data_IF_999242744589
#
_entry.id   IF_999242744589
#
_cell.length_a   1.000
_cell.length_b   1.000
_cell.length_c   1.000
_cell.angle_alpha   90.00
_cell.angle_beta   90.00
_cell.angle_gamma   90.00
#
_symmetry.space_group_name_H-M   'P 1'
#
loop_
_entity.id
_entity.type
_entity.pdbx_description
1 polymer ?
#
# COMPACT_ATOMS: atom_id res chain seq x y z
N UNK A 1 -4.38 20.75 -9.90
CA UNK A 1 -4.76 19.76 -8.72
C UNK A 1 -5.90 18.87 -9.60
N UNK A 2 -5.42 17.55 -9.32
CA UNK A 2 -7.06 16.53 -9.61
C UNK A 2 -7.47 15.77 -8.35
N UNK A 3 -8.46 15.98 -8.43
CA UNK A 3 -9.19 14.66 -7.20
C UNK A 3 -10.30 13.69 -7.94
N UNK A 4 -9.79 12.40 -7.34
CA UNK A 4 -10.54 11.20 -7.72
C UNK A 4 -11.34 10.46 -6.38
N UNK A 5 -12.58 11.09 -6.90
CA UNK A 5 -12.77 10.77 -5.02
C UNK A 5 -14.42 9.93 -5.46
N UNK A 6 -15.06 9.32 -4.19
CA UNK A 6 -15.80 8.50 -4.10
C UNK A 6 -16.99 8.67 -3.00
N UNK A 7 -18.25 9.09 -3.65
CA UNK A 7 -19.44 9.12 -2.45
C UNK A 7 -20.45 8.57 -2.07
N UNK A 8 -20.03 7.72 -1.04
CA UNK A 8 -20.96 7.14 -0.51
C UNK A 8 -22.83 7.10 -0.83
N UNK A 9 -23.32 8.41 -0.41
CA UNK A 9 -24.47 8.90 -0.81
C UNK A 9 -24.46 10.08 -2.22
N UNK A 10 -25.71 10.26 -2.74
CA UNK A 10 -26.02 11.10 -3.88
C UNK A 10 -25.87 12.48 -3.29
N UNK A 11 -25.20 13.59 -3.86
CA UNK A 11 -25.52 14.69 -3.73
C UNK A 11 -26.15 15.26 -4.78
N UNK A 12 -26.81 16.96 -4.40
CA UNK A 12 -27.70 17.47 -5.43
C UNK A 12 -25.96 18.14 -6.51
N UNK A 13 -26.23 18.86 -7.60
CA UNK A 13 -25.16 19.31 -8.24
C UNK A 13 -24.64 20.60 -7.63
N UNK A 14 -25.61 21.31 -7.29
CA UNK A 14 -25.91 22.93 -6.96
C UNK A 14 -25.48 22.52 -5.16
N UNK A 15 -25.95 21.96 -4.42
CA UNK A 15 -24.79 21.85 -3.12
C UNK A 15 -23.21 21.30 -3.44
N UNK A 16 -23.02 20.52 -4.68
CA UNK A 16 -21.60 19.75 -5.12
C UNK A 16 -21.15 21.29 -5.10
N UNK A 17 -21.46 22.71 -6.45
CA UNK A 17 -21.11 23.74 -6.05
C UNK A 17 -20.93 24.37 -5.42
N UNK A 18 -21.32 24.99 -4.45
CA UNK A 18 -21.78 25.32 -3.40
C UNK A 18 -20.24 25.15 -2.42
N UNK A 19 -20.27 23.48 -2.18
CA UNK A 19 -19.48 22.95 -0.97
C UNK A 19 -17.97 23.41 -2.02
N UNK A 20 -17.55 22.92 -3.12
CA UNK A 20 -16.61 23.20 -3.66
C UNK A 20 -16.06 24.66 -3.57
N UNK A 21 -17.08 25.49 -4.22
CA UNK A 21 -16.83 26.57 -4.11
C UNK A 21 -16.14 27.47 -2.79
N UNK A 22 -16.49 26.68 -1.51
CA UNK A 22 -16.57 27.20 -0.36
C UNK A 22 -14.88 26.67 0.57
N UNK A 23 -14.82 25.67 -0.64
CA UNK A 23 -13.39 24.70 -0.02
C UNK A 23 -12.17 25.43 -0.67
N UNK A 24 -12.32 25.87 -1.39
CA UNK A 24 -10.92 25.98 -2.76
C UNK A 24 -11.57 28.08 -2.59
N UNK A 25 -12.11 28.55 -1.72
CA UNK A 25 -12.54 30.03 -1.65
C UNK A 25 -12.82 30.63 -2.14
N UNK A 26 -13.49 29.91 -3.67
CA UNK A 26 -13.77 30.87 -5.03
C UNK A 26 -15.51 31.48 -5.22
N UNK A 27 -15.87 32.20 -5.57
CA UNK A 27 -17.36 32.64 -5.90
C UNK A 27 -17.74 31.24 -6.47
N UNK A 28 -19.33 31.15 -6.31
CA UNK A 28 -19.88 30.06 -6.83
C UNK A 28 -19.72 29.65 -8.75
N UNK A 29 -19.68 31.20 -8.97
CA UNK A 29 -19.91 31.23 -10.18
C UNK A 29 -18.99 30.79 -11.03
N UNK A 30 -17.53 30.29 -10.71
CA UNK A 30 -16.29 30.00 -10.91
C UNK A 30 -16.28 28.67 -10.45
N UNK A 31 -17.28 28.15 -10.27
CA UNK A 31 -17.33 26.22 -10.20
C UNK A 31 -18.36 25.54 -10.84
N UNK A 32 -18.25 24.72 -11.73
CA UNK A 32 -18.26 24.47 -12.73
C UNK A 32 -18.46 22.91 -12.31
N UNK A 33 -20.05 22.14 -12.54
CA UNK A 33 -19.82 20.98 -11.62
C UNK A 33 -21.27 20.09 -13.03
N UNK A 34 -20.89 19.19 -13.62
CA UNK A 34 -21.94 18.38 -14.64
C UNK A 34 -21.20 17.22 -14.56
N UNK A 35 -22.87 16.57 -14.67
CA UNK A 35 -22.73 14.75 -15.34
C UNK A 35 -21.67 14.41 -16.43
N UNK A 36 -21.19 13.74 -16.19
CA UNK A 36 -20.07 12.67 -17.13
C UNK A 36 -20.73 12.91 -18.90
N UNK A 37 -22.40 12.03 -18.11
CA UNK A 37 -22.85 11.53 -19.34
C UNK A 37 -23.62 12.34 -20.19
N UNK A 38 -24.08 13.57 -19.28
CA UNK A 38 -24.84 14.54 -19.56
C UNK A 38 -24.78 15.49 -21.07
N UNK A 39 -25.41 16.26 -20.43
CA UNK A 39 -25.33 17.49 -21.80
C UNK A 39 -23.97 18.32 -21.44
N UNK A 40 -22.95 18.91 -22.13
CA UNK A 40 -21.92 19.23 -22.01
C UNK A 40 -21.87 20.93 -23.26
N UNK A 41 -22.62 21.44 -23.38
CA UNK A 41 -23.32 22.59 -24.25
C UNK A 41 -23.02 23.67 -23.14
N UNK A 42 -23.70 23.71 -22.14
CA UNK A 42 -23.61 24.46 -21.18
C UNK A 42 -22.50 25.14 -20.05
N UNK A 43 -21.36 24.12 -20.16
CA UNK A 43 -20.42 24.06 -19.61
C UNK A 43 -19.53 25.42 -18.97
N UNK A 44 -19.14 25.91 -18.37
CA UNK A 44 -18.00 26.70 -18.01
C UNK A 44 -16.92 26.11 -18.05
N UNK A 45 -16.33 26.24 -18.97
CA UNK A 45 -14.76 25.36 -19.08
C UNK A 45 -13.94 26.11 -19.00
N UNK A 46 -14.07 27.82 -18.49
CA UNK A 46 -12.87 29.00 -17.71
C UNK A 46 -13.02 28.63 -16.59
N UNK A 47 -14.10 28.06 -16.02
CA UNK A 47 -14.01 27.73 -14.16
C UNK A 47 -12.88 27.42 -13.57
N UNK A 48 -12.46 28.43 -12.71
CA UNK A 48 -11.12 27.46 -11.81
C UNK A 48 -10.95 26.41 -11.06
N UNK A 49 -12.52 26.14 -11.03
CA UNK A 49 -12.59 24.52 -10.32
C UNK A 49 -13.67 23.86 -11.21
N UNK A 50 -13.24 22.69 -11.72
CA UNK A 50 -14.66 21.64 -12.26
C UNK A 50 -14.97 20.55 -11.36
N UNK A 51 -16.02 20.36 -11.81
CA UNK A 51 -15.96 18.80 -10.77
C UNK A 51 -17.15 18.19 -11.79
N UNK A 52 -16.88 17.39 -12.66
CA UNK A 52 -17.55 15.53 -13.36
C UNK A 52 -18.11 14.86 -12.41
N UNK A 53 -19.03 14.25 -12.67
CA UNK A 53 -19.30 13.62 -11.82
C UNK A 53 -20.17 12.37 -12.52
N UNK A 54 -20.02 11.48 -12.04
CA UNK A 54 -20.88 9.91 -12.77
C UNK A 54 -21.40 9.55 -11.99
N UNK A 55 -22.84 8.89 -11.95
CA UNK A 55 -23.61 7.89 -11.30
C UNK A 55 -23.02 6.26 -11.20
N UNK A 56 -22.91 5.77 -10.36
CA UNK A 56 -22.00 4.30 -10.43
C UNK A 56 -23.07 3.21 -9.66
N UNK A 57 -23.09 2.01 -9.66
CA UNK A 57 -23.70 1.08 -8.87
C UNK A 57 -22.84 0.69 -7.80
N UNK A 58 -23.45 -0.28 -6.63
CA UNK A 58 -22.70 -0.40 -5.74
C UNK A 58 -23.50 0.02 -4.51
N UNK A 59 -22.46 0.14 -3.08
CA UNK A 59 -22.58 0.95 -1.92
C UNK A 59 -21.83 2.29 -1.92
N UNK A 60 -21.27 2.75 -3.61
CA UNK A 60 -20.84 3.74 -3.46
C UNK A 60 -22.51 4.44 -4.26
N UNK A 61 -22.64 5.54 -4.64
CA UNK A 61 -23.48 6.71 -5.24
C UNK A 61 -22.52 7.39 -6.84
N UNK A 62 -21.78 8.17 -6.03
CA UNK A 62 -20.91 8.66 -7.41
C UNK A 62 -19.35 8.35 -7.09
N UNK A 63 -19.02 8.66 -8.57
CA UNK A 63 -17.64 9.02 -8.83
C UNK A 63 -17.07 9.97 -9.38
N UNK A 64 -16.32 11.27 -8.58
CA UNK A 64 -15.78 12.53 -8.95
C UNK A 64 -14.90 12.83 -9.25
N UNK A 65 -14.35 13.79 -10.74
CA UNK A 65 -13.03 13.76 -10.72
C UNK A 65 -13.32 15.12 -10.98
N UNK A 66 -12.63 16.27 -9.93
CA UNK A 66 -12.26 17.40 -9.60
C UNK A 66 -11.34 17.74 -10.39
N UNK A 67 -11.00 18.91 -11.01
CA UNK A 67 -9.58 19.60 -11.51
C UNK A 67 -9.90 21.00 -11.24
N UNK A 68 -8.80 21.86 -10.36
CA UNK A 68 -8.70 23.20 -10.05
C UNK A 68 -7.48 23.06 -10.56
N UNK A 69 -7.93 24.28 -11.31
CA UNK A 69 -6.64 25.36 -12.22
C UNK A 69 -5.35 25.54 -11.28
N UNK A 70 -4.60 25.42 -11.95
CA UNK A 70 -3.02 26.28 -11.12
C UNK A 70 -2.97 27.56 -10.79
N UNK A 71 -3.88 28.04 -11.69
CA UNK A 71 -3.87 29.54 -11.55
C UNK A 71 -4.33 29.92 -10.34
N UNK A 72 -5.35 28.89 -9.37
CA UNK A 72 -6.27 29.28 -8.09
C UNK A 72 -4.94 28.67 -7.37
N UNK A 73 -4.29 30.02 -6.64
CA UNK A 73 -3.59 29.73 -5.31
C UNK A 73 -3.04 28.49 -4.82
N UNK A 74 -2.93 28.91 -3.37
CA UNK A 74 -3.35 27.40 -2.21
C UNK A 74 -4.23 26.42 -2.78
N UNK A 75 -3.92 25.56 -2.80
CA UNK A 75 -4.94 24.11 -3.34
C UNK A 75 -4.87 23.16 -1.80
N UNK A 76 -5.62 22.41 -1.15
CA UNK A 76 -5.70 21.70 -0.48
C UNK A 76 -5.38 20.39 -0.79
N UNK A 77 -4.28 19.91 0.24
CA UNK A 77 -3.55 18.48 0.16
C UNK A 77 -5.63 17.72 0.09
N UNK A 78 -4.94 16.44 -0.71
CA UNK A 78 -6.37 15.41 -1.23
C UNK A 78 -6.84 15.06 0.36
N UNK A 79 -6.29 14.46 1.84
CA UNK A 79 -6.72 14.22 2.78
C UNK A 79 -7.50 15.60 3.40
N UNK A 80 -7.21 16.79 3.50
CA UNK A 80 -7.37 17.71 4.28
C UNK A 80 -9.24 18.22 3.19
N UNK A 81 -8.69 18.19 1.45
CA UNK A 81 -9.99 18.59 0.89
C UNK A 81 -10.92 17.24 0.99
N UNK A 82 -10.72 16.30 1.26
CA UNK A 82 -11.87 15.10 1.07
C UNK A 82 -12.85 15.50 2.53
N UNK A 83 -11.76 15.38 3.71
CA UNK A 83 -12.17 15.66 4.91
C UNK A 83 -13.34 16.97 5.01
N UNK A 84 -13.10 18.15 4.34
CA UNK A 84 -13.78 19.03 4.01
C UNK A 84 -15.47 19.09 3.47
N UNK A 85 -14.80 18.59 1.94
CA UNK A 85 -15.97 17.31 1.28
C UNK A 85 -17.02 17.03 1.72
N UNK A 86 -16.57 15.55 2.59
CA UNK A 86 -16.96 14.98 3.95
C UNK A 86 -18.44 15.69 4.42
N UNK A 87 -17.73 16.85 5.21
CA UNK A 87 -18.57 17.59 6.68
C UNK A 87 -19.34 18.32 6.01
N UNK A 88 -19.05 18.84 4.40
CA UNK A 88 -20.24 20.42 3.63
C UNK A 88 -21.32 18.94 3.45
N UNK A 89 -20.67 18.13 2.68
CA UNK A 89 -21.90 17.40 2.07
C UNK A 89 -22.90 16.03 2.59
N UNK A 90 -22.02 15.88 4.03
CA UNK A 90 -22.92 14.92 5.43
C UNK A 90 -22.85 13.72 5.23
N UNK A 91 -22.06 13.28 3.82
CA UNK A 91 -21.92 12.09 3.35
C UNK A 91 -20.52 11.40 3.41
N UNK A 92 -19.82 10.25 3.61
CA UNK A 92 -18.36 9.76 4.12
C UNK A 92 -17.91 10.22 2.06
N UNK A 93 -16.56 10.09 2.30
CA UNK A 93 -15.81 10.14 0.82
C UNK A 93 -14.93 9.64 1.13
N UNK A 94 -14.66 8.84 -0.35
CA UNK A 94 -13.71 7.73 -0.86
C UNK A 94 -12.12 8.64 -1.01
N UNK A 95 -11.53 8.23 -0.98
CA UNK A 95 -10.19 8.90 -2.00
C UNK A 95 -8.94 8.29 -2.22
N UNK A 96 -8.35 8.35 -3.54
CA UNK A 96 -7.11 7.07 -3.34
C UNK A 96 -6.12 7.51 -2.42
N UNK A 97 -5.14 6.26 -1.86
CA UNK A 97 -4.04 6.76 -1.62
C UNK A 97 -2.97 7.47 -2.04
N UNK A 98 -2.38 8.41 -1.83
CA UNK A 98 -1.18 9.31 -2.85
C UNK A 98 0.23 8.39 -3.65
N UNK A 99 -0.16 7.00 -2.81
CA UNK A 99 1.38 6.28 -3.07
C UNK A 99 0.13 4.86 -3.74
N UNK A 100 0.56 4.69 -4.94
CA UNK A 100 -0.08 3.69 -5.50
C UNK A 100 -1.35 3.05 -6.04
N UNK A 101 -1.44 2.31 -6.64
CA UNK A 101 -2.97 1.75 -6.92
C UNK A 101 -3.62 0.60 -6.19
N UNK A 102 -3.20 1.61 -5.01
CA UNK A 102 -3.67 0.59 -3.85
C UNK A 102 -5.37 -0.03 -3.82
N UNK A 103 -5.84 -1.40 -3.42
CA UNK A 103 -7.31 -1.61 -3.81
C UNK A 103 -7.88 -1.26 -2.33
N UNK A 104 -7.27 -0.47 -1.36
CA UNK A 104 -7.77 0.09 0.21
C UNK A 104 -7.48 1.74 -0.21
N UNK A 105 -8.92 1.99 -0.64
CA UNK A 105 -8.54 3.78 -0.14
C UNK A 105 -9.05 4.37 0.62
N UNK A 106 -8.67 5.75 1.29
CA UNK A 106 -9.13 6.37 2.04
C UNK A 106 -10.61 6.30 2.05
N UNK A 107 -11.33 6.74 3.51
CA UNK A 107 -12.32 7.05 4.14
C UNK A 107 -12.27 8.11 5.08
N UNK A 108 -13.68 8.94 4.73
CA UNK A 108 -13.91 10.12 5.69
C UNK A 108 -15.02 10.70 6.09
N UNK A 109 -14.86 10.18 7.10
CA UNK A 109 -17.08 10.37 7.51
C UNK A 109 -17.00 12.43 7.89
N UNK A 110 -18.59 12.70 7.74
CA UNK A 110 -18.80 13.81 8.37
C UNK A 110 -18.34 14.32 9.58
N UNK A 111 -18.75 13.02 9.94
CA UNK A 111 -18.17 13.30 11.93
C UNK A 111 -16.54 13.38 12.43
N UNK A 112 -15.71 13.15 11.06
CA UNK A 112 -13.81 13.44 11.00
C UNK A 112 -13.26 12.32 11.24
N UNK A 113 -14.14 10.88 11.57
CA UNK A 113 -13.49 9.83 11.32
C UNK A 113 -13.08 9.78 9.85
N UNK A 114 -11.68 8.90 10.16
CA UNK A 114 -11.05 8.40 8.78
C UNK A 114 -10.33 7.26 8.88
N UNK A 115 -10.68 6.29 7.84
CA UNK A 115 -10.30 4.72 8.01
C UNK A 115 -10.04 4.43 6.48
N UNK A 116 -9.60 2.94 6.66
CA UNK A 116 -8.72 2.64 5.37
C UNK A 116 -10.29 1.58 5.00
N UNK A 117 -10.96 2.01 3.74
CA UNK A 117 -11.98 0.76 2.85
C UNK A 117 -11.12 0.04 2.00
N UNK A 118 -11.60 -0.91 1.36
CA UNK A 118 -11.28 -1.78 0.66
C UNK A 118 -12.64 -1.49 -0.82
N UNK A 119 -12.15 -1.00 -1.66
CA UNK A 119 -12.74 -0.73 -2.78
C UNK A 119 -12.70 -1.27 -4.14
N UNK A 120 -13.33 -2.03 -4.12
CA UNK A 120 -13.95 -2.61 -5.23
C UNK A 120 -14.48 -2.65 -6.82
N UNK A 121 -13.89 -2.45 -7.50
CA UNK A 121 -14.30 -2.21 -9.18
C UNK A 121 -15.07 -3.69 -9.85
N UNK A 122 -16.27 -3.75 -10.56
CA UNK A 122 -16.63 -5.09 -11.36
C UNK A 122 -16.20 -4.71 -12.82
N UNK A 123 -15.77 -5.94 -13.51
CA UNK A 123 -15.69 -5.87 -14.77
C UNK A 123 -16.76 -5.45 -15.41
N UNK A 124 -17.56 -5.37 -15.43
CA UNK A 124 -19.18 -5.48 -15.86
C UNK A 124 -19.49 -3.77 -16.78
N UNK A 125 -20.75 -4.59 -17.75
CA UNK A 125 -20.10 -2.89 -18.62
C UNK A 125 -20.62 -1.85 -18.19
N UNK A 126 -21.47 -1.32 -17.12
CA UNK A 126 -21.50 -0.27 -16.17
C UNK A 126 -20.45 -0.72 -14.90
N UNK A 127 -20.15 0.66 -13.90
CA UNK A 127 -18.83 0.20 -13.07
C UNK A 127 -19.72 -0.19 -11.86
N UNK A 128 -19.52 -0.94 -11.37
CA UNK A 128 -20.41 -1.09 -9.99
C UNK A 128 -18.70 -1.05 -9.17
N UNK A 129 -19.67 -0.03 -7.59
CA UNK A 129 -18.00 0.41 -6.72
C UNK A 129 -18.84 -0.13 -5.66
N UNK A 130 -18.04 -1.16 -4.88
CA UNK A 130 -18.39 -1.84 -3.53
C UNK A 130 -17.25 -1.49 -2.65
N UNK A 131 -17.66 -0.93 -1.62
CA UNK A 131 -16.93 -1.09 -0.42
C UNK A 131 -16.99 -2.06 0.41
N UNK A 132 -15.92 -3.12 0.48
CA UNK A 132 -16.62 -4.90 1.03
C UNK A 132 -15.73 -4.98 1.99
N UNK A 133 -14.97 -4.04 2.66
CA UNK A 133 -14.26 -3.82 4.08
C UNK A 133 -13.33 -2.67 4.33
N UNK A 134 -14.09 -2.32 5.99
CA UNK A 134 -13.55 -1.20 6.49
C UNK A 134 -12.67 -1.49 7.68
N UNK A 135 -11.35 -0.28 7.92
CA UNK A 135 -10.92 -0.73 9.24
C UNK A 135 -11.20 -0.25 10.62
N UNK A 136 -12.36 0.71 10.49
CA UNK A 136 -13.24 0.92 11.12
C UNK A 136 -14.73 1.74 11.00
N UNK A 137 -15.51 1.07 12.02
CA UNK A 137 -17.04 1.12 11.65
C UNK A 137 -17.19 2.42 11.43
N UNK A 138 -18.36 2.35 10.51
CA UNK A 138 -19.04 3.26 9.11
C UNK A 138 -20.09 3.33 9.24
N UNK A 139 -21.09 4.50 10.65
CA UNK A 139 -22.72 4.44 10.76
C UNK A 139 -23.41 4.06 8.76
N UNK A 140 -22.67 4.67 7.73
CA UNK A 140 -23.40 5.25 7.08
C UNK A 140 -23.45 3.83 5.79
N UNK A 141 -22.09 2.68 6.32
CA UNK A 141 -21.94 1.66 5.40
C UNK A 141 -21.81 0.26 6.84
N UNK A 142 -22.87 0.14 7.34
CA UNK A 142 -23.59 -0.68 8.54
C UNK A 142 -22.99 -2.43 8.29
N UNK A 143 -23.31 -2.76 6.79
CA UNK A 143 -23.41 -4.09 6.38
C UNK A 143 -21.44 -4.36 6.33
N UNK A 144 -20.77 -3.40 6.06
CA UNK A 144 -19.93 -3.81 5.42
C UNK A 144 -18.72 -4.08 7.12
N UNK A 145 -18.01 -5.09 6.58
CA UNK A 145 -17.45 -5.98 7.66
C UNK A 145 -16.28 -5.10 7.99
N UNK A 146 -16.15 -4.95 9.49
CA UNK A 146 -14.88 -4.39 10.07
C UNK A 146 -13.76 -5.67 10.30
N UNK A 147 -12.69 -5.24 9.56
CA UNK A 147 -11.39 -5.87 9.75
C UNK A 147 -10.16 -5.37 8.97
N UNK A 148 -8.79 -5.72 9.72
CA UNK A 148 -7.35 -4.94 9.42
C UNK A 148 -7.49 -5.54 7.77
N UNK A 149 -6.64 -4.79 6.82
CA UNK A 149 -6.71 -5.32 5.32
C UNK A 149 -5.36 -4.95 4.95
N UNK A 150 -5.00 -7.05 4.77
CA UNK A 150 -3.77 -7.25 4.37
C UNK A 150 -2.93 -6.16 3.30
N UNK A 151 -3.83 -6.22 2.50
CA UNK A 151 -3.36 -5.66 1.57
C UNK A 151 -2.68 -3.68 1.50
N UNK A 152 -3.51 -3.49 2.69
CA UNK A 152 -2.49 -2.19 3.24
C UNK A 152 -1.00 -2.53 3.50
N UNK A 153 -0.98 -3.51 3.92
CA UNK A 153 0.41 -3.89 5.16
C UNK A 153 1.35 -4.06 3.88
N UNK A 154 0.42 -5.44 2.51
CA UNK A 154 1.76 -5.62 1.48
C UNK A 154 1.99 -4.23 0.38
N UNK A 155 1.54 -3.42 0.98
CA UNK A 155 1.89 -2.12 0.04
C UNK A 155 2.55 -1.06 0.41
N UNK A 156 2.53 -1.51 1.52
CA UNK A 156 3.12 0.19 2.40
C UNK A 156 4.76 0.02 2.13
N UNK A 157 4.83 1.19 1.32
CA UNK A 157 6.36 1.33 1.42
C UNK A 157 7.33 1.73 2.55
N UNK A 158 8.40 0.66 2.43
CA UNK A 158 9.76 0.21 3.11
C UNK A 158 10.64 0.95 2.70
N UNK A 159 11.77 1.62 3.00
CA UNK A 159 13.16 1.49 2.67
C UNK A 159 13.70 0.69 3.01
N UNK A 160 14.42 0.15 1.49
CA UNK A 160 15.23 -0.89 1.92
C UNK A 160 16.76 -0.51 1.90
N UNK A 161 17.47 0.00 2.26
CA UNK A 161 18.75 0.83 2.34
C UNK A 161 19.46 -0.63 2.24
N UNK A 162 19.53 -1.45 2.38
CA UNK A 162 20.89 -2.73 2.44
C UNK A 162 20.86 -3.82 1.18
N UNK A 163 19.30 -4.13 0.62
CA UNK A 163 19.05 -4.47 -0.54
C UNK A 163 18.97 -3.26 -1.82
N UNK A 164 19.39 -1.91 -1.65
CA UNK A 164 19.56 -0.74 -2.45
C UNK A 164 20.78 -1.01 -2.51
N UNK A 165 21.75 -0.93 -1.56
CA UNK A 165 23.08 -1.06 -1.70
C UNK A 165 24.07 -2.57 -2.15
N UNK A 166 22.88 -3.43 -1.77
CA UNK A 166 23.03 -4.60 -2.46
C UNK A 166 23.42 -4.40 -3.79
N UNK A 167 21.98 -3.95 -4.82
CA UNK A 167 22.00 -3.46 -5.95
C UNK A 167 23.07 -2.58 -6.56
N UNK A 168 23.63 -1.67 -5.56
CA UNK A 168 24.37 -0.48 -6.27
C UNK A 168 25.67 -1.21 -6.04
N UNK A 169 25.97 -1.90 -5.45
CA UNK A 169 27.22 -3.07 -5.17
C UNK A 169 27.38 -4.23 -6.49
N UNK A 170 26.09 -4.64 -6.63
CA UNK A 170 26.49 -5.53 -7.90
C UNK A 170 26.56 -4.92 -9.42
N UNK A 171 25.86 -3.68 -9.46
CA UNK A 171 26.06 -2.58 -10.69
C UNK A 171 27.75 -2.70 -10.80
N UNK A 172 28.03 -1.78 -9.44
CA UNK A 172 29.91 -1.91 -9.82
C UNK A 172 30.55 -2.90 -10.00
N UNK A 173 29.80 -4.26 -9.83
CA UNK A 173 30.95 -5.27 -9.93
C UNK A 173 30.84 -5.77 -11.45
N UNK A 174 29.62 -5.41 -12.24
CA UNK A 174 29.55 -5.19 -13.52
C UNK A 174 30.40 -4.40 -14.18
N UNK A 175 30.07 -3.16 -14.26
CA UNK A 175 31.15 -1.80 -14.43
C UNK A 175 32.42 -2.14 -14.50
N UNK A 176 33.03 -3.18 -13.15
CA UNK A 176 34.60 -3.02 -13.44
C UNK A 176 35.24 -4.26 -14.54
N UNK A 177 34.17 -5.26 -14.99
CA UNK A 177 34.35 -6.47 -15.44
C UNK A 177 34.94 -6.50 -17.35
N UNK A 178 35.40 -4.89 -17.85
CA UNK A 178 35.89 -4.50 -18.41
C UNK A 178 37.42 -5.21 -19.04
N UNK A 179 37.96 -5.08 -17.62
CA UNK A 179 39.23 -6.01 -18.12
C UNK A 179 39.41 -7.27 -17.69
N UNK A 180 39.52 -8.25 -19.04
CA UNK A 180 40.13 -9.26 -18.95
C UNK A 180 40.07 -10.41 -17.71
N UNK A 181 38.77 -11.07 -17.64
CA UNK A 181 38.96 -12.35 -16.74
C UNK A 181 37.16 -12.85 -16.29
N UNK A 182 36.77 -13.35 -17.15
CA UNK A 182 35.43 -14.77 -16.53
C UNK A 182 34.39 -14.22 -15.80
N UNK A 183 34.31 -13.00 -16.01
CA UNK A 183 33.23 -12.94 -14.72
C UNK A 183 31.54 -11.96 -15.29
N UNK A 184 31.64 -12.51 -16.98
CA UNK A 184 30.50 -11.78 -17.43
C UNK A 184 29.34 -12.70 -16.41
N UNK A 185 28.82 -11.87 -16.11
CA UNK A 185 27.13 -11.58 -15.48
C UNK A 185 26.17 -12.03 -16.95
N UNK A 186 25.85 -13.20 -16.67
CA UNK A 186 25.05 -13.68 -17.61
C UNK A 186 24.03 -13.04 -17.47
N UNK A 187 22.77 -13.25 -18.70
CA UNK A 187 21.34 -12.67 -18.25
C UNK A 187 20.51 -13.91 -17.50
N UNK A 188 21.30 -15.11 -17.20
CA UNK A 188 20.43 -16.01 -16.24
C UNK A 188 21.18 -15.35 -14.78
N UNK A 189 22.47 -15.40 -14.66
CA UNK A 189 23.19 -14.53 -13.38
C UNK A 189 22.19 -13.49 -12.83
N UNK A 190 22.12 -12.42 -13.82
CA UNK A 190 21.36 -11.09 -13.63
C UNK A 190 19.81 -11.11 -13.44
N UNK A 191 18.88 -12.49 -13.61
CA UNK A 191 17.73 -12.55 -13.22
C UNK A 191 17.64 -13.40 -11.95
N UNK A 192 18.60 -14.19 -12.01
CA UNK A 192 19.24 -14.94 -10.24
C UNK A 192 19.21 -13.75 -9.28
N UNK A 193 20.13 -12.98 -9.42
CA UNK A 193 20.33 -12.18 -8.98
C UNK A 193 19.09 -11.10 -8.56
N UNK A 194 18.27 -10.42 -9.57
CA UNK A 194 17.23 -9.68 -9.23
C UNK A 194 16.33 -10.43 -8.53
N UNK A 195 15.79 -11.75 -8.23
CA UNK A 195 15.47 -12.60 -7.46
C UNK A 195 15.90 -12.48 -6.00
N UNK A 196 17.17 -12.50 -6.10
CA UNK A 196 18.23 -12.64 -4.51
C UNK A 196 17.54 -10.93 -3.94
N UNK A 197 17.90 -9.91 -4.98
CA UNK A 197 17.13 -8.88 -4.50
C UNK A 197 16.12 -8.76 -3.83
N UNK A 198 15.15 -9.34 -4.84
CA UNK A 198 13.57 -9.33 -4.03
C UNK A 198 13.40 -9.87 -2.91
N UNK A 199 13.94 -11.04 -2.53
CA UNK A 199 14.15 -11.59 -1.44
C UNK A 199 14.80 -11.01 -0.29
N UNK A 200 15.70 -10.59 -0.48
CA UNK A 200 16.82 -9.71 0.94
C UNK A 200 15.73 -8.16 1.08
N UNK A 201 15.25 -7.68 0.17
CA UNK A 201 14.63 -6.51 0.38
C UNK A 201 13.32 -7.23 1.20
N UNK A 202 12.64 -8.25 0.69
CA UNK A 202 11.23 -8.67 1.57
C UNK A 202 11.53 -9.20 3.06
N UNK A 203 13.20 -9.92 3.03
CA UNK A 203 13.31 -9.71 4.54
C UNK A 203 14.14 -8.66 5.89
N UNK A 204 14.71 -7.67 4.90
CA UNK A 204 15.06 -6.81 4.99
C UNK A 204 13.63 -5.51 5.58
N UNK A 205 12.51 -5.49 4.75
CA UNK A 205 11.47 -4.79 5.03
C UNK A 205 10.76 -5.57 6.03
N UNK A 206 10.90 -7.23 6.20
CA UNK A 206 10.35 -7.32 7.73
C UNK A 206 10.72 -6.79 9.15
N UNK A 207 12.25 -6.59 8.61
CA UNK A 207 12.85 -6.66 10.13
C UNK A 207 12.85 -4.92 10.32
N UNK A 208 12.66 -4.10 9.50
CA UNK A 208 12.23 -3.00 9.48
C UNK A 208 11.15 -2.26 10.38
N UNK A 209 10.40 -3.02 9.82
CA UNK A 209 8.55 -3.22 10.56
C UNK A 209 8.57 -3.63 12.33
N UNK A 210 9.63 -4.51 12.13
CA UNK A 210 9.69 -4.75 13.50
C UNK A 210 10.45 -3.39 14.25
N UNK A 211 11.41 -3.04 13.55
CA UNK A 211 12.27 -1.77 14.11
C UNK A 211 10.83 -0.73 14.76
N UNK A 212 10.54 -0.35 13.71
CA UNK A 212 9.51 0.96 13.62
C UNK A 212 8.14 0.34 14.59
N UNK A 213 8.30 -0.88 15.39
CA UNK A 213 7.30 -0.84 15.95
C UNK A 213 6.07 -1.32 15.10
N UNK A 214 5.98 -1.78 13.72
CA UNK A 214 4.84 -1.75 12.87
C UNK A 214 4.35 -0.72 12.28
N UNK A 215 4.61 0.56 12.47
CA UNK A 215 4.15 1.54 12.29
C UNK A 215 3.78 1.74 11.05
N UNK A 216 2.65 2.52 10.26
CA UNK A 216 1.72 3.16 10.78
C UNK A 216 0.64 2.27 11.58
N UNK A 217 0.33 0.67 10.92
CA UNK A 217 -0.64 0.25 10.88
C UNK A 217 -1.10 -0.53 12.30
N UNK A 218 0.34 -0.65 13.37
CA UNK A 218 0.80 -1.56 14.53
C UNK A 218 0.08 -3.04 14.30
N UNK A 219 0.07 -3.27 12.81
CA UNK A 219 -0.61 -4.83 12.76
C UNK A 219 0.18 -5.43 11.36
N UNK A 220 0.72 -6.47 11.83
CA UNK A 220 0.80 -7.46 10.55
C UNK A 220 0.74 -8.66 10.17
N UNK A 221 0.02 -9.23 9.44
CA UNK A 221 -0.33 -11.03 9.46
C UNK A 221 0.61 -11.82 9.64
N UNK A 222 0.25 -12.76 10.31
CA UNK A 222 1.49 -13.83 10.92
C UNK A 222 1.43 -14.73 9.31
N UNK A 223 0.44 -14.68 8.49
CA UNK A 223 0.54 -15.29 7.17
C UNK A 223 2.01 -14.43 6.52
N UNK A 224 2.14 -13.56 6.21
CA UNK A 224 2.73 -12.45 5.56
C UNK A 224 4.13 -12.53 6.43
N UNK A 225 4.33 -12.84 7.56
CA UNK A 225 5.38 -12.90 8.29
C UNK A 225 6.19 -14.39 8.13
N UNK A 226 5.24 -15.33 8.29
CA UNK A 226 5.76 -16.89 7.51
C UNK A 226 5.70 -16.65 6.24
N UNK A 227 5.35 -16.05 5.19
CA UNK A 227 5.98 -15.99 3.69
C UNK A 227 7.05 -15.44 3.71
N UNK A 228 7.46 -14.29 4.11
CA UNK A 228 8.71 -13.92 4.21
C UNK A 228 10.05 -14.49 5.01
N UNK A 229 9.78 -15.33 6.36
CA UNK A 229 10.18 -16.50 6.63
C UNK A 229 11.14 -17.45 6.02
N UNK A 230 10.06 -17.80 4.66
CA UNK A 230 10.37 -18.71 3.65
C UNK A 230 10.71 -18.67 2.65
N UNK A 231 10.89 -17.01 2.28
CA UNK A 231 11.54 -16.42 1.55
C UNK A 231 13.31 -16.16 1.73
N UNK A 232 13.01 -16.44 3.42
CA UNK A 232 14.55 -16.25 4.06
C UNK A 232 14.95 -17.85 3.71
N UNK A 233 14.60 -18.90 3.89
CA UNK A 233 14.66 -20.17 2.97
C UNK A 233 14.80 -20.36 2.06
N UNK A 234 14.58 -19.83 1.19
CA UNK A 234 14.57 -20.15 -0.53
C UNK A 234 16.03 -19.19 -1.03
N UNK A 235 16.68 -18.45 -0.43
CA UNK A 235 17.72 -17.50 -0.39
C UNK A 235 19.17 -18.54 -0.65
N UNK A 236 18.78 -19.59 0.09
CA UNK A 236 20.27 -20.44 0.26
C UNK A 236 20.55 -21.00 -1.16
N UNK A 237 19.41 -21.52 -1.77
CA UNK A 237 19.22 -22.45 -2.68
C UNK A 237 19.60 -21.32 -4.36
N UNK A 238 19.29 -20.06 -4.27
CA UNK A 238 19.54 -19.09 -4.77
C UNK A 238 20.82 -18.45 -4.54
N UNK A 239 21.47 -18.47 -3.60
CA UNK A 239 23.19 -18.52 -3.64
C UNK A 239 23.70 -19.36 -4.21
N UNK A 240 23.22 -20.40 -4.07
CA UNK A 240 24.25 -21.63 -4.75
C UNK A 240 24.07 -21.94 -6.37
N UNK A 241 23.72 -21.19 -6.83
CA UNK A 241 23.30 -20.65 -8.28
C UNK A 241 24.22 -19.25 -8.32
N UNK A 242 24.15 -19.01 -7.78
CA UNK A 242 25.14 -17.49 -8.11
C UNK A 242 26.47 -17.61 -7.85
N UNK A 243 27.74 -17.25 -9.04
CA UNK A 243 28.77 -16.62 -8.73
C UNK A 243 29.49 -16.20 -7.31
N UNK A 244 30.89 -17.01 -7.36
CA UNK A 244 31.18 -16.75 -5.66
C UNK A 244 31.25 -15.66 -5.24
N UNK A 245 31.91 -14.02 -6.44
CA UNK A 245 31.96 -13.03 -6.23
C UNK A 245 30.57 -12.17 -5.55
N UNK A 246 29.42 -12.76 -6.33
CA UNK A 246 28.32 -12.08 -6.28
C UNK A 246 27.55 -12.85 -5.19
N UNK A 247 27.51 -14.31 -4.83
CA UNK A 247 26.97 -14.66 -3.61
C UNK A 247 28.10 -14.07 -2.40
N UNK A 248 29.15 -14.20 -2.20
CA UNK A 248 29.86 -13.54 -0.87
C UNK A 248 29.25 -12.00 -1.06
N UNK A 249 29.25 -11.17 -1.54
CA UNK A 249 28.61 -10.13 -1.49
C UNK A 249 27.44 -9.98 -1.02
N UNK A 250 26.28 -10.93 -1.94
CA UNK A 250 25.27 -10.97 -0.90
C UNK A 250 24.77 -10.82 0.30
N UNK A 251 25.91 -12.35 0.88
CA UNK A 251 25.85 -12.63 2.28
C UNK A 251 26.41 -11.88 2.99
N UNK A 252 27.11 -10.79 2.75
CA UNK A 252 27.44 -9.63 3.44
C UNK A 252 25.98 -8.79 3.58
N UNK A 253 25.49 -8.49 2.72
CA UNK A 253 24.11 -7.90 3.87
C UNK A 253 23.05 -8.61 3.97
N UNK A 254 22.89 -9.92 3.58
CA UNK A 254 22.21 -10.57 4.33
C UNK A 254 22.34 -10.58 6.05
N UNK A 255 23.70 -10.98 6.18
CA UNK A 255 24.64 -10.96 7.69
C UNK A 255 23.51 -10.35 8.83
N UNK A 256 23.74 -8.89 7.47
CA UNK A 256 23.45 -7.23 8.68
C UNK A 256 22.01 -7.41 8.57
N UNK A 257 20.74 -8.00 7.64
CA UNK A 257 19.52 -7.74 8.18
C UNK A 257 19.31 -9.18 9.11
N UNK A 258 19.88 -10.15 9.00
CA UNK A 258 19.73 -11.35 9.86
C UNK A 258 20.14 -10.66 11.73
N UNK A 259 21.58 -10.08 11.78
CA UNK A 259 21.89 -9.70 12.66
C UNK A 259 20.73 -8.70 12.84
N UNK A 260 19.92 -7.67 12.55
CA UNK A 260 18.78 -6.78 12.82
C UNK A 260 17.43 -7.54 13.09
N UNK A 261 17.00 -8.16 12.70
CA UNK A 261 16.04 -9.23 12.99
C UNK A 261 15.90 -10.18 14.20
N UNK A 262 17.67 -10.57 14.43
CA UNK A 262 17.50 -11.06 15.72
C UNK A 262 17.65 -10.32 16.64
N UNK A 263 18.40 -8.72 16.70
CA UNK A 263 18.37 -7.73 17.90
C UNK A 263 16.69 -7.19 17.88
N UNK A 264 15.74 -7.56 16.69
CA UNK A 264 14.72 -7.19 17.05
C UNK A 264 13.70 -8.29 17.22
N UNK A 265 13.77 -8.92 17.99
CA UNK A 265 13.05 -10.53 17.91
C UNK A 265 13.40 -11.24 19.38
N UNK A 266 12.44 -11.92 20.35
CA UNK A 266 13.02 -12.80 20.75
C UNK A 266 12.95 -14.54 20.64
N UNK A 267 13.42 -15.19 21.60
CA UNK A 267 12.86 -16.57 21.23
C UNK A 267 11.33 -16.76 21.71
N UNK A 268 11.13 -17.72 20.22
CA UNK A 268 9.20 -18.06 20.26
C UNK A 268 9.29 -19.33 21.08
N UNK A 269 9.45 -19.15 22.46
CA UNK A 269 9.16 -20.63 23.02
C UNK A 269 7.76 -21.35 22.85
N UNK A 270 6.76 -20.19 22.92
CA UNK A 270 5.03 -21.15 22.19
C UNK A 270 5.20 -21.48 21.02
N UNK A 271 5.76 -20.89 19.86
CA UNK A 271 5.76 -22.06 18.80
C UNK A 271 5.03 -21.00 17.92
N UNK A 272 4.84 -20.09 18.17
CA UNK A 272 3.26 -18.89 17.73
C UNK A 272 3.41 -19.07 15.95
N UNK A 273 4.65 -18.80 15.53
CA UNK A 273 5.30 -18.94 14.39
C UNK A 273 5.24 -19.57 13.54
N UNK A 274 5.49 -20.54 14.35
CA UNK A 274 5.79 -22.25 13.60
C UNK A 274 3.74 -22.54 13.42
N UNK A 275 3.45 -22.93 12.95
CA UNK A 275 2.22 -23.55 12.62
C UNK A 275 2.03 -24.78 13.19
N UNK A 276 1.27 -25.21 14.02
CA UNK A 276 1.07 -26.71 14.79
C UNK A 276 0.66 -27.89 13.90
N UNK A 277 0.33 -27.47 12.41
CA UNK A 277 0.68 -28.13 11.11
C UNK A 277 1.89 -28.43 10.71
N UNK A 278 2.93 -27.87 10.81
CA UNK A 278 4.19 -27.78 10.75
C UNK A 278 4.80 -28.25 12.02
N UNK A 279 4.26 -28.76 12.81
CA UNK A 279 4.80 -29.82 13.99
C UNK A 279 5.82 -30.88 13.58
N UNK A 280 6.88 -31.52 13.84
CA UNK A 280 7.98 -32.57 13.36
C UNK A 280 7.22 -33.17 13.90
N UNK A 281 6.72 -33.80 12.63
CA UNK A 281 6.77 -35.52 12.33
C UNK A 281 7.54 -35.90 13.14
N UNK A 282 7.86 -36.97 13.64
CA UNK A 282 9.11 -37.69 13.74
C UNK A 282 9.82 -38.31 12.55
N UNK A 283 10.62 -37.60 12.05
CA UNK A 283 11.36 -36.98 10.64
C UNK A 283 11.89 -36.12 9.98
N UNK A 284 10.59 -35.08 10.26
CA UNK A 284 10.20 -33.71 9.08
C UNK A 284 12.29 -32.99 9.94
N UNK A 285 12.53 -32.32 8.42
CA UNK A 285 13.81 -31.27 9.13
C UNK A 285 13.69 -30.46 10.11
N UNK A 286 14.35 -30.33 10.90
CA UNK A 286 14.17 -29.00 11.88
C UNK A 286 14.05 -27.61 10.72
N UNK A 287 13.24 -26.35 11.36
CA UNK A 287 13.42 -25.65 10.88
C UNK A 287 14.57 -24.78 11.03
N UNK A 288 15.23 -23.66 10.12
CA UNK A 288 16.02 -22.48 10.54
C UNK A 288 15.70 -21.52 11.93
N UNK A 289 16.52 -21.42 12.34
CA UNK A 289 16.75 -20.66 13.95
C UNK A 289 16.13 -19.59 13.73
N UNK A 290 15.80 -18.72 12.68
CA UNK A 290 14.84 -17.69 12.18
C UNK A 290 13.41 -18.30 12.46
N UNK A 291 13.31 -19.01 12.40
CA UNK A 291 11.68 -19.63 12.74
C UNK A 291 11.50 -19.77 14.03
N UNK A 292 12.43 -20.03 15.00
CA UNK A 292 12.31 -19.97 16.13
C UNK A 292 12.17 -18.64 16.81
N UNK A 293 11.96 -17.51 16.34
CA UNK A 293 12.04 -16.24 17.16
C UNK A 293 10.78 -15.57 16.24
N UNK A 294 9.98 -14.37 17.61
CA UNK A 294 8.97 -13.60 16.75
C UNK A 294 9.32 -12.47 17.46
N UNK A 295 8.58 -11.38 16.93
CA UNK A 295 8.59 -9.77 17.54
C UNK A 295 8.09 -9.84 18.87
N UNK A 296 8.13 -8.80 19.62
CA UNK A 296 7.63 -8.48 20.80
C UNK A 296 7.15 -6.44 20.62
N UNK A 297 6.38 -6.13 20.57
CA UNK A 297 5.15 -7.20 20.46
C UNK A 297 4.60 -7.76 19.44
N UNK A 298 3.85 -9.08 19.71
CA UNK A 298 3.28 -9.76 18.57
C UNK A 298 2.21 -9.06 17.69
N UNK A 299 2.67 -8.37 16.33
CA UNK A 299 1.87 -7.52 15.60
C UNK A 299 0.62 -8.25 14.84
N UNK A 300 0.34 -9.55 14.69
CA UNK A 300 -0.94 -9.80 14.58
C UNK A 300 -2.31 -10.39 15.84
N UNK A 301 -1.95 -10.02 16.91
CA UNK A 301 -2.32 -10.19 17.83
C UNK A 301 -2.59 -8.69 18.72
N UNK A 302 -3.68 -8.11 18.08
CA UNK A 302 -4.77 -7.24 19.12
C UNK A 302 -6.06 -7.57 18.62
N UNK A 303 -6.57 -7.92 20.05
CA UNK A 303 -7.82 -7.69 20.02
C UNK A 303 -9.04 -7.02 20.61
#
# INVERSE_FOLDING_TARGET
>A
MTYNLFLVDSCDPGVMAESLAAIFRVPESEVDVADADGDQEDRNWDALASCEYSHVQGNVSLSLDIYAQESMGQQPPEAEFSEALARRLGTPVLYPPQESAMSAHWLVTPEGLTTRARLSESDDDEPTFTVTAVEEFVDRLPDVPVMHLPEVVREQKIATPLADSFAESLQQLKGDGNEAGDSTITGDVAEVARIAKSYLGAWEKLSRRAENNWEPSGWYPVEFYREVLGYRDDIEGYLRQLPENVATLYKRYLDKVDSLYQELTVDDEEHVVVDGRDEPTAGSAQKAWWWYRRPEPMPWFRG
#
